data_IF_659391773008
#
_entry.id   IF_659391773008
#
_cell.length_a   1.000
_cell.length_b   1.000
_cell.length_c   1.000
_cell.angle_alpha   90.00
_cell.angle_beta   90.00
_cell.angle_gamma   90.00
#
_symmetry.space_group_name_H-M   'P 1'
#
loop_
_entity.id
_entity.type
_entity.pdbx_description
1 polymer ?
#
# COMPACT_ATOMS: atom_id res chain seq x y z
N UNK A 1 -10.16 -3.16 19.16
CA UNK A 1 -9.00 -2.65 18.25
C UNK A 1 -8.50 -3.22 17.05
N UNK A 2 -8.51 -2.17 15.62
CA UNK A 2 -8.27 -2.65 14.71
C UNK A 2 -7.49 -1.40 14.18
N UNK A 3 -6.51 -2.21 12.98
CA UNK A 3 -5.38 -0.88 12.36
C UNK A 3 -6.33 -0.04 11.37
N UNK A 4 -5.99 1.29 11.65
CA UNK A 4 -6.59 2.36 10.77
C UNK A 4 -5.34 2.54 9.76
N UNK A 5 -5.02 2.44 8.22
CA UNK A 5 -4.26 3.06 7.51
C UNK A 5 -4.82 3.75 6.90
N UNK A 6 -4.00 4.90 6.63
CA UNK A 6 -4.39 6.13 5.88
C UNK A 6 -4.58 5.22 4.45
N UNK A 7 -5.66 6.06 4.01
CA UNK A 7 -6.54 5.97 2.38
C UNK A 7 -5.59 7.13 1.15
N UNK A 8 -4.50 6.27 0.96
CA UNK A 8 -3.86 7.35 -0.31
C UNK A 8 -4.76 7.28 -1.82
N UNK A 9 -5.26 8.65 -2.14
CA UNK A 9 -5.78 8.40 -3.06
C UNK A 9 -4.24 8.13 -4.61
N UNK A 10 -4.34 7.14 -4.98
CA UNK A 10 -3.53 6.45 -5.97
C UNK A 10 -3.59 5.49 -6.90
N UNK A 11 -2.91 4.38 -7.05
CA UNK A 11 -2.70 3.35 -7.66
C UNK A 11 -2.32 2.11 -7.34
N UNK A 12 -3.71 1.50 -6.59
CA UNK A 12 -3.20 0.23 -5.77
C UNK A 12 -2.41 -0.14 -6.94
N UNK A 13 -1.16 -0.93 -6.17
CA UNK A 13 0.11 -1.97 -7.01
C UNK A 13 0.10 -3.08 -6.36
N UNK A 14 0.23 -4.19 -6.61
CA UNK A 14 0.49 -5.11 -6.78
C UNK A 14 2.16 -5.69 -7.50
N UNK A 15 2.96 -5.65 -6.42
CA UNK A 15 4.59 -6.01 -7.20
C UNK A 15 4.83 -7.45 -6.66
N UNK A 16 4.87 -8.16 -7.85
CA UNK A 16 5.89 -9.65 -7.92
C UNK A 16 6.98 -9.62 -7.70
N UNK A 17 7.62 -10.12 -7.20
CA UNK A 17 9.31 -10.45 -7.14
C UNK A 17 9.39 -11.83 -6.89
N UNK A 18 10.57 -11.50 -8.08
CA UNK A 18 10.92 -13.31 -7.88
C UNK A 18 12.46 -13.05 -8.06
N UNK A 19 13.47 -14.13 -8.22
CA UNK A 19 14.62 -13.83 -7.81
C UNK A 19 15.20 -13.92 -9.72
N UNK A 20 16.16 -13.39 -9.77
CA UNK A 20 16.40 -13.19 -11.27
C UNK A 20 15.83 -13.06 -12.41
N UNK A 21 14.83 -12.07 -11.89
CA UNK A 21 13.62 -11.72 -13.20
C UNK A 21 13.09 -10.45 -12.67
N UNK A 22 12.55 -9.21 -13.40
CA UNK A 22 12.32 -8.08 -13.86
C UNK A 22 10.92 -8.31 -12.26
N UNK A 23 10.45 -6.84 -11.38
CA UNK A 23 9.92 -6.85 -10.87
C UNK A 23 8.46 -6.77 -11.80
N UNK A 24 7.85 -7.57 -11.54
CA UNK A 24 6.04 -7.55 -12.50
C UNK A 24 5.31 -6.50 -11.30
N UNK A 25 4.39 -5.26 -12.33
CA UNK A 25 3.50 -4.68 -11.07
C UNK A 25 2.50 -4.62 -11.90
N UNK A 26 1.24 -4.84 -11.15
CA UNK A 26 -0.13 -5.01 -11.34
C UNK A 26 -1.55 -3.99 -10.84
N UNK A 27 -1.93 -3.33 -11.28
CA UNK A 27 -3.27 -2.75 -10.68
C UNK A 27 -4.27 -3.54 -10.16
N UNK A 28 -5.02 -3.25 -9.27
CA UNK A 28 -6.30 -4.15 -8.64
C UNK A 28 -6.92 -4.73 -10.23
N UNK A 29 -7.37 -4.53 -11.75
CA UNK A 29 -7.94 -5.32 -12.16
C UNK A 29 -6.96 -6.35 -13.10
N UNK A 30 -5.78 -6.48 -12.07
CA UNK A 30 -5.11 -7.62 -13.05
C UNK A 30 -4.07 -7.36 -14.23
N UNK A 31 -4.48 -5.83 -15.12
CA UNK A 31 -3.48 -5.46 -15.50
C UNK A 31 -1.87 -4.62 -15.57
N UNK A 32 -1.29 -5.29 -16.37
CA UNK A 32 -0.30 -4.70 -15.90
C UNK A 32 -0.09 -3.42 -15.79
N UNK A 33 1.27 -2.58 -14.89
CA UNK A 33 1.48 -1.43 -14.70
C UNK A 33 2.77 -0.87 -15.04
N UNK A 34 3.15 -0.86 -16.40
CA UNK A 34 4.10 -0.51 -16.95
C UNK A 34 5.02 0.09 -16.59
N UNK A 35 4.15 1.54 -16.38
CA UNK A 35 5.07 2.94 -16.19
C UNK A 35 5.63 2.71 -15.05
N UNK A 36 5.73 1.81 -14.39
CA UNK A 36 6.34 1.89 -12.68
C UNK A 36 7.18 0.60 -12.90
N UNK A 37 7.45 0.22 -14.07
CA UNK A 37 9.07 -0.58 -14.45
C UNK A 37 9.99 0.38 -14.09
N UNK A 38 11.13 -0.36 -13.15
CA UNK A 38 12.40 0.23 -12.61
C UNK A 38 11.91 1.64 -11.58
N UNK A 39 10.99 1.69 -11.44
CA UNK A 39 10.96 2.57 -10.33
C UNK A 39 11.39 2.14 -8.92
N UNK A 40 11.09 0.94 -8.46
CA UNK A 40 10.82 0.31 -7.19
C UNK A 40 12.17 -0.85 -7.16
N UNK A 41 12.43 -1.27 -8.18
CA UNK A 41 13.28 -2.57 -8.47
C UNK A 41 14.12 -3.00 -7.73
N UNK A 42 14.66 -1.85 -7.49
CA UNK A 42 16.79 -2.22 -6.72
C UNK A 42 15.86 -2.59 -5.21
N UNK A 43 15.00 -1.53 -4.95
CA UNK A 43 14.75 -1.85 -3.23
C UNK A 43 14.29 -3.23 -3.26
N UNK A 44 12.78 -3.82 -3.95
CA UNK A 44 12.39 -4.59 -3.69
C UNK A 44 12.91 -6.38 -4.47
N UNK A 45 14.59 -5.87 -5.05
CA UNK A 45 14.88 -6.99 -5.36
C UNK A 45 16.00 -6.94 -3.51
N UNK A 46 16.44 -6.08 -3.18
CA UNK A 46 17.26 -5.97 -1.83
C UNK A 46 16.02 -6.52 -0.71
N UNK A 47 14.82 -6.19 -0.96
CA UNK A 47 14.03 -6.76 0.10
C UNK A 47 13.98 -8.48 0.13
N UNK A 48 13.77 -8.95 -1.49
CA UNK A 48 13.60 -10.34 -1.68
C UNK A 48 15.03 -10.92 -0.84
N UNK A 49 16.64 -10.34 -1.34
CA UNK A 49 17.42 -10.75 -1.16
C UNK A 49 17.22 -11.03 0.81
N UNK A 50 16.80 -9.87 1.61
CA UNK A 50 16.88 -10.15 2.63
C UNK A 50 15.90 -10.94 3.20
N UNK A 51 14.28 -11.11 2.45
CA UNK A 51 14.03 -12.53 2.95
C UNK A 51 13.92 -13.76 2.89
N UNK A 52 14.82 -13.97 1.48
CA UNK A 52 15.44 -15.24 1.31
C UNK A 52 14.28 -15.92 0.42
N UNK A 53 13.43 -15.30 -0.32
CA UNK A 53 11.94 -15.96 -1.23
C UNK A 53 11.35 -14.84 -1.89
N UNK A 54 10.90 -15.74 -2.88
CA UNK A 54 9.93 -14.45 -3.77
C UNK A 54 8.23 -14.19 -3.21
N UNK A 55 7.87 -12.70 -3.26
CA UNK A 55 6.99 -12.86 -2.49
C UNK A 55 6.01 -11.42 -3.52
N UNK A 56 4.88 -11.52 -2.95
CA UNK A 56 4.06 -9.97 -3.70
C UNK A 56 4.07 -8.89 -2.33
N UNK A 57 3.92 -8.37 -3.09
CA UNK A 57 3.79 -6.56 -2.00
C UNK A 57 2.51 -5.78 -2.42
N UNK A 58 1.57 -6.05 -1.99
CA UNK A 58 0.39 -4.92 -1.86
C UNK A 58 0.61 -3.73 -1.31
N UNK A 59 0.49 -2.65 -2.47
CA UNK A 59 0.58 -1.31 -1.78
C UNK A 59 0.18 -0.24 -2.60
N UNK A 60 0.32 1.15 -2.48
CA UNK A 60 -0.28 2.19 -2.97
C UNK A 60 0.68 2.93 -3.73
N UNK A 61 0.78 3.01 -5.19
CA UNK A 61 1.50 3.82 -5.65
C UNK A 61 1.26 5.40 -5.48
N UNK A 62 1.65 5.88 -4.71
CA UNK A 62 1.43 7.77 -4.67
C UNK A 62 2.30 8.79 -4.52
N UNK A 63 2.23 9.47 -5.08
CA UNK A 63 3.45 10.80 -4.88
C UNK A 63 3.00 11.92 -3.90
N UNK A 64 2.79 12.89 -4.02
CA UNK A 64 1.98 14.20 -2.94
C UNK A 64 0.48 14.38 -3.05
N UNK A 65 0.11 14.00 -4.13
CA UNK A 65 -1.26 14.20 -4.73
C UNK A 65 -1.78 13.50 -5.76
N UNK A 66 -3.06 13.61 -5.81
CA UNK A 66 -3.67 12.94 -7.08
C UNK A 66 -3.22 13.15 -8.61
N UNK A 67 -3.11 14.51 -8.58
CA UNK A 67 -2.85 15.42 -9.88
C UNK A 67 -1.18 14.60 -10.03
N UNK A 68 -0.57 14.96 -9.27
CA UNK A 68 1.10 14.47 -9.39
C UNK A 68 1.15 13.03 -9.43
N UNK A 69 0.33 11.30 -8.85
CA UNK A 69 0.23 10.17 -9.34
C UNK A 69 -0.18 10.41 -10.71
N UNK A 70 -1.30 10.95 -10.63
CA UNK A 70 -2.17 10.43 -12.45
C UNK A 70 -0.64 11.20 -13.43
N UNK A 71 -0.45 12.57 -13.54
CA UNK A 71 0.16 12.86 -14.22
C UNK A 71 2.35 11.70 -14.08
N UNK A 72 2.19 11.44 -13.22
CA UNK A 72 3.35 10.40 -13.30
C UNK A 72 2.93 8.91 -13.77
N UNK A 73 2.19 8.84 -14.54
CA UNK A 73 1.49 7.79 -15.63
C UNK A 73 1.48 7.85 -17.22
N UNK A 74 1.51 9.24 -16.78
CA UNK A 74 2.35 9.74 -18.67
C UNK A 74 2.95 9.47 -19.34
N UNK A 75 3.41 8.66 -20.09
CA UNK A 75 4.51 8.67 -20.70
C UNK A 75 5.32 9.73 -20.95
N UNK A 76 6.47 9.45 -20.83
CA UNK A 76 7.35 10.90 -21.11
C UNK A 76 7.55 11.84 -19.46
N UNK A 77 6.96 11.68 -18.44
CA UNK A 77 7.11 12.49 -17.13
C UNK A 77 7.69 11.94 -16.40
N UNK A 78 9.16 11.79 -16.70
CA UNK A 78 10.20 11.34 -15.44
C UNK A 78 9.90 11.69 -14.16
N UNK A 79 9.70 12.72 -14.82
CA UNK A 79 10.26 14.03 -13.11
C UNK A 79 8.88 13.52 -12.17
N UNK A 80 7.83 13.61 -12.77
CA UNK A 80 6.69 13.19 -11.85
C UNK A 80 6.54 11.37 -11.30
N UNK A 81 7.74 10.70 -12.10
CA UNK A 81 7.53 9.28 -11.81
C UNK A 81 8.68 9.15 -10.07
N UNK A 82 9.47 10.16 -10.13
CA UNK A 82 10.43 10.39 -9.22
C UNK A 82 9.92 10.43 -7.82
N UNK A 83 8.69 11.35 -7.53
CA UNK A 83 8.50 11.56 -6.37
C UNK A 83 7.47 10.48 -5.91
N UNK A 84 6.99 9.14 -7.25
CA UNK A 84 6.37 8.24 -6.62
C UNK A 84 6.76 7.22 -5.48
N UNK A 85 6.00 7.22 -4.70
CA UNK A 85 6.33 5.64 -2.95
C UNK A 85 4.85 4.89 -3.48
N UNK A 86 6.05 3.49 -3.39
CA UNK A 86 4.91 2.82 -3.20
C UNK A 86 4.66 2.53 -1.50
N UNK A 87 3.42 2.33 -1.15
CA UNK A 87 3.41 2.99 0.22
C UNK A 87 2.50 1.18 0.07
N UNK A 88 3.34 0.35 1.11
CA UNK A 88 3.20 -0.49 1.40
C UNK A 88 2.03 -1.31 2.67
N UNK A 89 0.94 -2.12 1.96
CA UNK A 89 0.17 -2.54 3.75
C UNK A 89 -0.08 -3.59 3.70
N UNK A 90 0.52 -4.40 2.84
CA UNK A 90 0.68 -6.08 2.79
C UNK A 90 1.61 -7.05 1.92
N UNK A 91 2.31 -7.74 2.31
CA UNK A 91 3.30 -8.97 2.18
C UNK A 91 3.06 -10.32 2.05
N UNK A 92 3.26 -11.04 1.33
CA UNK A 92 3.17 -12.23 1.21
C UNK A 92 3.89 -13.23 0.39
N UNK A 93 4.26 -14.30 0.89
CA UNK A 93 4.97 -15.38 -0.12
C UNK A 93 4.53 -15.51 -1.41
N UNK A 94 5.14 -15.49 -2.91
CA UNK A 94 3.88 -15.64 -3.89
C UNK A 94 3.54 -16.95 -3.97
N UNK A 95 3.85 -17.68 -3.03
CA UNK A 95 3.23 -19.43 -3.42
C UNK A 95 1.81 -19.32 -2.78
N UNK A 96 1.56 -18.62 -1.66
CA UNK A 96 0.78 -18.05 -1.09
C UNK A 96 -0.47 -17.55 -1.76
N UNK A 97 -0.10 -16.40 -2.72
CA UNK A 97 -0.88 -15.63 -3.83
C UNK A 97 -1.21 -16.03 -4.46
N UNK A 98 -0.24 -17.49 -5.19
CA UNK A 98 -0.29 -18.09 -6.12
C UNK A 98 -1.49 -19.32 -5.79
N UNK A 99 -1.50 -19.56 -4.31
CA UNK A 99 -2.32 -20.63 -3.53
C UNK A 99 -3.63 -20.33 -3.61
N UNK A 100 -3.90 -18.82 -3.39
CA UNK A 100 -5.33 -18.09 -2.96
C UNK A 100 -5.51 -18.33 -1.46
N UNK A 101 -4.53 -18.64 -0.67
CA UNK A 101 -4.34 -19.00 0.74
C UNK A 101 -3.32 -18.48 1.49
N UNK A 102 -3.94 -17.86 2.71
CA UNK A 102 -2.51 -17.30 3.72
C UNK A 102 -3.03 -17.45 5.05
N UNK A 103 -2.42 -17.83 5.77
CA UNK A 103 -3.07 -18.00 7.31
C UNK A 103 -2.09 -16.56 8.04
N UNK A 104 -1.48 -15.88 7.40
CA UNK A 104 -1.03 -14.63 7.91
C UNK A 104 -2.06 -13.08 8.55
N UNK A 105 -2.52 -13.04 9.98
CA UNK A 105 -2.67 -12.06 10.02
C UNK A 105 -2.57 -10.73 9.65
N UNK A 106 -3.38 -9.68 9.95
CA UNK A 106 -3.45 -8.49 9.38
C UNK A 106 -2.15 -7.92 10.59
N UNK A 107 -2.20 -8.37 12.20
CA UNK A 107 -1.21 -7.59 12.76
C UNK A 107 -0.08 -8.73 12.39
N UNK A 108 -0.12 -9.72 12.20
CA UNK A 108 1.55 -10.11 11.95
C UNK A 108 2.06 -9.70 11.03
N UNK A 109 1.37 -9.63 9.64
CA UNK A 109 1.74 -8.94 8.27
C UNK A 109 2.85 -7.59 8.74
N UNK A 110 1.33 -6.52 9.86
CA UNK A 110 2.12 -5.29 9.82
C UNK A 110 3.25 -5.53 10.93
N UNK A 111 3.39 -5.81 11.39
CA UNK A 111 4.75 -6.26 12.49
C UNK A 111 6.36 -6.66 11.68
N UNK A 112 5.29 -7.87 10.87
CA UNK A 112 7.12 -8.40 10.03
C UNK A 112 7.21 -6.85 8.72
N UNK A 113 6.12 -6.04 8.09
CA UNK A 113 6.74 -5.21 7.28
C UNK A 113 7.05 -3.81 8.30
N UNK A 114 6.98 -3.77 9.27
CA UNK A 114 7.29 -2.51 9.71
C UNK A 114 8.93 -2.95 10.14
N UNK A 115 9.10 -4.22 10.82
CA UNK A 115 10.61 -4.74 11.36
C UNK A 115 11.61 -4.69 9.83
N UNK A 116 10.92 -5.20 8.73
CA UNK A 116 11.74 -5.07 7.46
C UNK A 116 11.77 -3.66 6.97
N UNK A 117 10.95 -3.08 6.69
CA UNK A 117 11.11 -1.99 5.83
C UNK A 117 11.80 -0.88 7.12
N UNK A 118 11.81 -0.94 8.02
CA UNK A 118 12.89 -0.36 9.20
C UNK A 118 14.50 -1.10 9.37
N UNK A 119 14.68 -2.09 8.63
CA UNK A 119 15.94 -2.77 8.60
C UNK A 119 16.34 -2.16 7.19
N UNK A 120 15.84 -1.95 6.12
CA UNK A 120 16.32 -1.70 4.28
C UNK A 120 16.19 -0.06 5.16
N UNK A 121 17.43 0.86 5.04
CA UNK A 121 17.23 1.90 4.51
C UNK A 121 17.91 2.74 3.64
N UNK A 122 17.42 3.13 2.41
CA UNK A 122 18.54 3.59 1.26
C UNK A 122 18.02 5.19 1.35
N UNK A 123 19.34 5.27 0.31
CA UNK A 123 19.08 7.01 0.22
C UNK A 123 17.51 7.19 -0.75
N UNK A 124 17.07 8.40 -0.67
CA UNK A 124 15.95 8.24 -1.31
C UNK A 124 14.56 6.94 -0.92
N UNK A 125 14.65 6.49 -0.33
CA UNK A 125 13.30 5.23 0.07
C UNK A 125 11.99 6.04 -0.84
N UNK A 126 11.93 4.88 -1.60
CA UNK A 126 10.91 4.50 -2.16
C UNK A 126 9.83 3.66 -1.64
N UNK A 127 10.54 2.24 -1.52
CA UNK A 127 9.63 1.51 -0.55
C UNK A 127 9.13 1.64 0.71
N UNK A 128 8.09 2.02 1.49
CA UNK A 128 7.56 2.34 2.60
C UNK A 128 6.22 1.93 2.91
N UNK A 129 6.37 1.81 4.34
CA UNK A 129 5.03 1.30 4.56
C UNK A 129 4.22 2.64 4.80
N UNK A 130 3.35 1.48 4.49
CA UNK A 130 1.70 2.71 4.60
C UNK A 130 1.86 3.42 5.97
N UNK A 131 1.03 4.94 6.52
CA UNK A 131 0.98 5.39 7.94
C UNK A 131 -0.52 4.50 8.13
N UNK A 132 -0.15 3.89 9.48
CA UNK A 132 -1.28 3.70 10.21
C UNK A 132 -1.21 4.04 12.23
N UNK A 133 -2.49 3.79 12.20
CA UNK A 133 -2.43 3.87 13.45
C UNK A 133 -3.66 2.85 14.07
N UNK A 134 -2.92 2.17 15.38
CA UNK A 134 -3.95 1.10 16.17
C UNK A 134 -4.98 2.00 16.72
N UNK A 135 -6.17 1.94 16.70
CA UNK A 135 -7.80 2.42 17.26
C UNK A 135 -8.07 1.77 17.79
N UNK A 136 -8.61 1.85 19.05
CA UNK A 136 -9.29 0.60 20.10
C UNK A 136 -10.79 1.38 20.07
N UNK A 137 -11.21 2.46 19.46
CA UNK A 137 -12.31 3.14 20.11
C UNK A 137 -13.04 4.16 18.66
N UNK A 138 -14.23 4.51 18.94
CA UNK A 138 -15.15 5.24 17.44
C UNK A 138 -14.66 6.56 17.64
N UNK A 139 -14.25 6.94 18.84
CA UNK A 139 -13.41 8.61 18.90
C UNK A 139 -12.24 8.84 18.55
N UNK A 140 -11.09 7.85 19.05
CA UNK A 140 -9.78 7.80 18.75
C UNK A 140 -9.76 7.14 17.41
N UNK A 141 -10.75 6.72 16.40
CA UNK A 141 -10.68 6.64 14.81
C UNK A 141 -10.95 8.10 14.30
N UNK A 142 -12.10 8.08 14.91
CA UNK A 142 -12.44 9.91 14.20
C UNK A 142 -11.94 11.00 14.26
N UNK A 143 -10.64 11.02 15.64
CA UNK A 143 -9.84 11.69 15.46
C UNK A 143 -8.69 11.88 14.89
N UNK A 144 -8.32 10.15 14.39
CA UNK A 144 -7.22 9.70 13.38
C UNK A 144 -7.67 10.20 11.98
N UNK A 145 -9.22 9.61 11.96
CA UNK A 145 -9.77 10.68 10.11
C UNK A 145 -9.58 11.95 10.50
N UNK A 146 -10.24 12.61 10.75
CA UNK A 146 -10.03 13.87 10.81
C UNK A 146 -8.43 15.16 10.75
N UNK A 147 -7.77 14.04 11.20
CA UNK A 147 -6.02 13.96 11.17
C UNK A 147 -6.22 13.93 9.76
N UNK A 148 -6.32 12.69 9.32
CA UNK A 148 -5.58 12.16 7.85
C UNK A 148 -6.10 13.10 6.59
N UNK A 149 -7.78 13.35 7.13
CA UNK A 149 -8.45 14.59 5.95
C UNK A 149 -7.78 16.00 6.37
N UNK A 150 -7.84 16.22 7.37
CA UNK A 150 -7.47 17.82 7.47
C UNK A 150 -5.85 18.41 7.54
N UNK A 151 -5.36 17.58 7.85
CA UNK A 151 -3.81 17.79 7.79
C UNK A 151 -3.22 16.80 7.06
N UNK A 152 -3.11 15.39 6.77
CA UNK A 152 -2.78 15.03 5.58
C UNK A 152 -3.09 14.96 4.48
N UNK A 153 -4.21 15.43 3.93
CA UNK A 153 -4.82 15.72 2.69
C UNK A 153 -5.48 14.52 2.05
N UNK A 154 -5.89 13.74 2.64
CA UNK A 154 -5.85 12.23 1.89
C UNK A 154 -7.65 11.71 2.03
N UNK A 155 -8.26 10.71 1.51
CA UNK A 155 -9.40 10.17 1.26
C UNK A 155 -9.94 10.14 2.35
N UNK A 156 -9.25 9.99 3.70
CA UNK A 156 -9.82 8.83 4.98
C UNK A 156 -8.80 7.61 5.42
N UNK A 157 -9.32 6.56 5.85
CA UNK A 157 -9.09 5.77 6.61
C UNK A 157 -9.32 4.45 5.45
N UNK A 158 -8.75 3.27 6.19
CA UNK A 158 -9.46 1.87 5.51
C UNK A 158 -8.80 0.78 7.25
N UNK A 159 -9.88 0.27 7.79
CA UNK A 159 -9.62 -0.19 8.97
C UNK A 159 -9.52 -1.55 8.71
N UNK A 160 -8.29 -2.37 9.28
CA UNK A 160 -8.60 -3.55 9.38
C UNK A 160 -8.37 -4.23 10.43
N UNK A 161 -9.10 -5.36 10.60
CA UNK A 161 -9.24 -6.27 12.08
C UNK A 161 -8.03 -7.05 11.91
N UNK A 162 -7.59 -7.10 13.00
CA UNK A 162 -6.15 -7.30 13.25
C UNK A 162 -6.07 -8.73 12.89
N UNK A 163 -7.11 -9.48 13.21
CA UNK A 163 -7.17 -10.76 13.28
C UNK A 163 -7.32 -11.69 11.67
N UNK A 164 -8.01 -10.62 10.98
CA UNK A 164 -8.66 -11.04 9.44
C UNK A 164 -7.16 -11.56 8.99
N UNK A 165 -7.02 -12.18 8.02
CA UNK A 165 -6.49 -12.71 6.73
C UNK A 165 -6.46 -11.67 5.83
N UNK A 166 -5.48 -11.70 4.92
CA UNK A 166 -5.78 -11.46 3.21
C UNK A 166 -6.85 -12.18 2.28
N UNK A 167 -7.95 -11.29 2.33
CA UNK A 167 -8.65 -11.83 0.92
C UNK A 167 -8.88 -10.90 -0.27
N UNK A 168 -8.50 -12.21 -1.40
CA UNK A 168 -8.86 -11.66 -2.58
C UNK A 168 -9.95 -11.06 -3.40
N UNK A 169 -10.40 -10.98 -2.54
CA UNK A 169 -12.40 -10.81 -2.72
C UNK A 169 -12.87 -9.32 -1.80
N UNK A 170 -13.65 -8.67 -1.79
CA UNK A 170 -14.14 -7.44 -0.99
C UNK A 170 -14.75 -8.68 0.30
N UNK A 171 -14.63 -8.00 1.55
CA UNK A 171 -14.22 -8.22 2.90
C UNK A 171 -15.02 -7.55 3.56
N UNK A 172 -15.26 -7.82 4.92
CA UNK A 172 -16.27 -6.76 6.12
C UNK A 172 -14.79 -6.84 6.94
N UNK A 173 -14.00 -7.23 6.69
CA UNK A 173 -12.73 -6.78 7.46
C UNK A 173 -11.76 -5.63 6.99
N UNK A 174 -12.29 -5.45 6.32
CA UNK A 174 -11.70 -4.47 5.42
C UNK A 174 -12.68 -3.39 5.23
N UNK A 175 -12.78 -1.82 6.20
CA UNK A 175 -13.85 -1.08 5.98
C UNK A 175 -13.31 0.55 5.42
N UNK A 176 -13.95 1.15 4.72
CA UNK A 176 -13.30 2.29 4.11
C UNK A 176 -14.18 3.33 5.03
N UNK A 177 -13.42 4.33 5.56
CA UNK A 177 -14.07 5.68 6.34
C UNK A 177 -13.78 6.45 5.72
N UNK A 178 -14.69 7.52 5.21
CA UNK A 178 -14.40 8.50 4.37
C UNK A 178 -15.44 9.97 4.81
N UNK A 179 -15.11 11.03 4.99
CA UNK A 179 -15.75 12.35 5.39
C UNK A 179 -16.70 12.49 3.71
N UNK A 180 -18.30 11.94 3.74
CA UNK A 180 -18.67 12.72 3.02
C UNK A 180 -19.62 13.74 2.81
N UNK A 181 -20.11 14.91 2.13
CA UNK A 181 -20.21 16.32 2.13
C UNK A 181 -21.44 15.86 1.23
N UNK A 182 -22.60 16.36 2.10
CA UNK A 182 -23.65 16.43 0.86
C UNK A 182 -23.71 17.96 -0.14
N UNK A 183 -23.86 17.98 -1.12
CA UNK A 183 -23.79 19.42 -2.44
C UNK A 183 -25.34 19.56 -2.59
N UNK A 184 -25.66 20.18 -2.14
CA UNK A 184 -27.18 20.60 -2.87
C UNK A 184 -26.90 20.84 -4.44
N UNK A 185 -26.96 20.54 -5.27
CA UNK A 185 -27.13 20.51 -6.45
C UNK A 185 -28.37 21.65 -6.68
N UNK A 186 -28.16 22.96 -6.92
CA UNK A 186 -29.21 24.05 -7.24
C UNK A 186 -29.22 23.68 -9.18
#
# INVERSE_FOLDING_TARGET
>A
PCLADVKYDGQRTIAIVKQGYPVEYRARSGKESEHLNGLFDSELQLIRETVGYDFIMDGEAFASDFTETINAKKAGNDAAKKNLKLRCFFMMPLHQWIAQKTEITMAENRAALDKLLSSIQTVDQKVIISESKMVNDYHEMMEWCNYVIDELKQEGLILKELQAVYTWDRSFSWCKVKRFYDVDAR
#
